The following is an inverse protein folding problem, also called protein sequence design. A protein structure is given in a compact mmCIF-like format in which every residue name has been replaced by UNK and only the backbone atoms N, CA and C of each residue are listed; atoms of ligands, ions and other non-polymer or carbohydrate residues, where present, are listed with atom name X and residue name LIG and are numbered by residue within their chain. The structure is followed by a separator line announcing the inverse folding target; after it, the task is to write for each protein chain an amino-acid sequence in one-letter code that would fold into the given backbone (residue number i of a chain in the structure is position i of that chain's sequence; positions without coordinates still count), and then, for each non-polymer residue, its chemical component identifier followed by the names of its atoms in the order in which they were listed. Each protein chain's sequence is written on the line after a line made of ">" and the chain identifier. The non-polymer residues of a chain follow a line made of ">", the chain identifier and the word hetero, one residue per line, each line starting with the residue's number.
data_IF_172017503281
#
_entry.id   IF_172017503281
#
_cell.length_a   1.000
_cell.length_b   1.000
_cell.length_c   1.000
_cell.angle_alpha   90.00
_cell.angle_beta   90.00
_cell.angle_gamma   90.00
#
_symmetry.space_group_name_H-M   'P 1'
#
loop_
_entity.id
_entity.type
_entity.pdbx_description
1 polymer ?
#
# COMPACT_ATOMS: atom_id res chain seq x y z
N UNK A 1 -12.98 -16.24 1.21
CA UNK A 1 -13.14 -14.79 1.06
C UNK A 1 -12.89 -14.67 3.08
N UNK A 2 -12.11 -13.31 3.13
CA UNK A 2 -11.29 -12.94 4.41
C UNK A 2 -12.62 -12.13 5.15
N UNK A 3 -13.69 -13.20 6.36
CA UNK A 3 -14.54 -12.65 7.23
C UNK A 3 -13.63 -11.10 7.72
N UNK A 4 -13.83 -9.89 7.87
CA UNK A 4 -13.63 -9.11 8.23
C UNK A 4 -14.20 -8.81 9.71
N UNK A 5 -13.69 -8.59 10.84
CA UNK A 5 -14.48 -8.19 12.24
C UNK A 5 -14.53 -6.79 12.36
N UNK A 6 -15.49 -6.19 12.84
CA UNK A 6 -15.48 -4.86 13.21
C UNK A 6 -14.69 -4.43 14.25
N UNK A 7 -14.20 -3.84 13.90
CA UNK A 7 -12.77 -2.85 15.33
C UNK A 7 -13.23 -3.11 16.68
N UNK A 8 -14.64 -2.75 16.98
CA UNK A 8 -15.04 -2.20 18.21
C UNK A 8 -15.64 -3.59 18.64
N UNK A 9 -16.54 -4.57 17.76
CA UNK A 9 -16.86 -5.86 18.16
C UNK A 9 -16.37 -7.03 17.70
N UNK A 10 -15.15 -7.41 18.04
CA UNK A 10 -15.02 -8.49 17.60
C UNK A 10 -15.48 -9.86 17.51
N UNK A 11 -16.63 -10.19 17.65
CA UNK A 11 -18.04 -11.31 17.07
C UNK A 11 -18.73 -11.03 16.43
N UNK A 12 -18.45 -9.35 15.79
CA UNK A 12 -19.53 -8.82 14.57
C UNK A 12 -18.70 -8.69 13.49
N UNK A 13 -18.87 -9.33 12.89
CA UNK A 13 -18.97 -8.75 11.24
C UNK A 13 -19.08 -7.73 10.83
N UNK A 14 -17.66 -7.02 10.60
CA UNK A 14 -17.78 -5.92 9.54
C UNK A 14 -18.32 -5.61 7.93
N UNK A 15 -19.56 -4.94 7.86
CA UNK A 15 -20.20 -4.62 6.83
C UNK A 15 -20.22 -3.44 6.45
N UNK A 16 -19.39 -1.99 6.96
CA UNK A 16 -19.38 -0.78 6.65
C UNK A 16 -17.80 -0.82 7.21
N UNK A 17 -17.01 0.30 6.44
CA UNK A 17 -15.86 0.85 6.23
C UNK A 17 -16.44 2.59 6.53
N UNK A 18 -15.69 3.05 7.80
CA UNK A 18 -15.59 4.31 7.93
C UNK A 18 -14.96 5.03 6.78
N UNK A 19 -15.53 6.47 6.17
CA UNK A 19 -14.82 7.15 5.24
C UNK A 19 -13.99 7.93 5.14
N UNK A 20 -13.56 7.96 7.05
CA UNK A 20 -12.77 9.48 7.83
C UNK A 20 -11.79 8.20 7.98
N UNK A 21 -11.56 6.91 8.50
CA UNK A 21 -10.25 6.55 9.30
C UNK A 21 -10.32 5.65 8.31
N UNK A 22 -11.41 4.80 7.47
CA UNK A 22 -11.03 3.40 7.03
C UNK A 22 -11.00 2.19 7.98
N UNK A 23 -11.40 2.35 9.29
CA UNK A 23 -11.94 1.38 10.22
C UNK A 23 -12.92 0.36 9.62
N UNK A 24 -12.59 -0.61 9.88
CA UNK A 24 -13.99 -1.84 9.11
C UNK A 24 -14.80 -1.72 10.60
N UNK A 25 -16.09 -1.65 10.55
CA UNK A 25 -17.71 -1.16 11.81
C UNK A 25 -18.65 -2.49 10.90
N UNK A 26 -19.31 -2.60 12.39
CA UNK A 26 -20.47 -3.26 12.36
C UNK A 26 -22.15 -1.85 11.71
N UNK A 27 -22.85 -2.58 11.53
CA UNK A 27 -24.39 -1.50 11.37
C UNK A 27 -24.26 -0.60 12.61
N UNK A 28 -24.22 -1.40 13.63
CA UNK A 28 -23.61 -0.41 15.31
C UNK A 28 -23.26 0.65 15.15
N UNK A 29 -21.92 0.83 14.48
CA UNK A 29 -20.86 1.73 14.92
C UNK A 29 -21.27 2.18 13.77
N UNK A 30 -21.76 1.94 12.79
CA UNK A 30 -21.53 3.00 11.27
C UNK A 30 -22.42 3.94 11.45
N UNK A 31 -22.43 5.55 11.27
CA UNK A 31 -23.18 6.53 11.54
C UNK A 31 -23.33 6.66 9.99
N UNK A 32 -25.02 6.54 9.36
CA UNK A 32 -24.83 6.92 7.65
C UNK A 32 -25.55 8.12 7.61
N UNK A 33 -25.52 9.01 8.17
CA UNK A 33 -25.37 10.44 8.34
C UNK A 33 -24.15 11.11 8.06
N UNK A 34 -23.14 10.46 8.76
CA UNK A 34 -21.82 10.90 8.35
C UNK A 34 -20.87 10.16 7.39
N UNK A 35 -21.41 8.94 7.00
CA UNK A 35 -20.72 7.90 6.40
C UNK A 35 -19.40 7.25 7.37
N UNK A 36 -19.71 7.82 8.15
CA UNK A 36 -18.24 7.35 9.16
C UNK A 36 -18.41 6.82 10.59
N UNK A 37 -17.19 6.36 11.49
CA UNK A 37 -17.36 5.83 12.54
C UNK A 37 -18.41 6.58 13.71
N UNK A 38 -18.93 6.18 14.65
CA UNK A 38 -20.22 6.58 15.34
C UNK A 38 -19.25 7.42 16.36
N UNK A 39 -18.12 6.48 16.76
CA UNK A 39 -17.52 7.24 18.18
C UNK A 39 -16.04 7.24 17.38
N UNK A 40 -15.28 7.65 18.06
CA UNK A 40 -13.84 8.18 17.75
C UNK A 40 -12.91 7.79 16.64
N UNK A 41 -12.35 8.30 15.51
CA UNK A 41 -11.83 8.09 14.27
C UNK A 41 -11.00 8.52 15.24
N UNK A 42 -9.71 7.37 15.32
CA UNK A 42 -8.03 7.41 15.68
C UNK A 42 -7.51 8.17 14.45
N UNK A 43 -6.96 9.07 14.78
CA UNK A 43 -7.29 9.85 13.63
C UNK A 43 -5.48 9.78 12.82
N UNK A 44 -4.80 9.16 13.25
CA UNK A 44 -3.53 8.72 12.87
C UNK A 44 -3.47 7.59 12.28
N UNK A 45 -4.44 6.68 11.47
CA UNK A 45 -4.67 5.84 10.64
C UNK A 45 -4.87 5.83 9.15
N UNK A 46 -3.47 5.93 8.46
CA UNK A 46 -3.29 6.14 7.17
C UNK A 46 -4.22 5.20 6.17
N UNK A 47 -5.08 6.26 6.11
CA UNK A 47 -6.34 5.97 5.25
C UNK A 47 -6.05 4.51 4.02
N UNK A 48 -5.72 2.94 4.49
CA UNK A 48 -5.60 2.19 3.38
C UNK A 48 -6.50 1.77 3.15
N UNK A 49 -7.48 1.96 1.54
CA UNK A 49 -8.37 1.72 0.81
C UNK A 49 -8.71 0.29 0.97
N UNK A 50 -8.67 -0.69 1.72
CA UNK A 50 -8.73 -2.33 1.58
C UNK A 50 -10.44 -2.34 1.74
N UNK A 51 -11.25 -1.54 2.41
CA UNK A 51 -12.44 -1.56 1.50
C UNK A 51 -13.15 -0.80 0.59
N UNK A 52 -12.57 -0.36 0.01
CA UNK A 52 -13.46 0.02 -1.60
C UNK A 52 -14.15 -0.99 -2.65
N UNK A 53 -15.62 -1.24 -1.88
CA UNK A 53 -16.02 -1.93 -3.18
C UNK A 53 -15.79 -1.32 -4.21
N UNK A 54 -15.38 -2.36 -4.94
CA UNK A 54 -14.56 -2.33 -6.07
C UNK A 54 -15.63 -1.29 -6.75
N UNK A 55 -15.22 -0.09 -7.42
CA UNK A 55 -16.26 1.30 -7.97
C UNK A 55 -15.73 0.77 -9.10
N UNK A 56 -17.00 0.27 -10.09
CA UNK A 56 -16.97 0.03 -11.67
C UNK A 56 -16.52 1.34 -12.47
N UNK A 57 -16.67 2.52 -11.62
CA UNK A 57 -16.16 4.40 -12.45
C UNK A 57 -15.34 4.55 -11.74
N UNK A 58 -14.37 3.67 -10.77
CA UNK A 58 -13.28 4.32 -10.22
C UNK A 58 -11.87 4.10 -11.69
N UNK A 59 -11.17 5.13 -11.30
CA UNK A 59 -10.13 4.90 -11.70
C UNK A 59 -9.26 3.90 -11.52
N UNK A 60 -9.24 2.88 -12.75
CA UNK A 60 -8.22 2.07 -12.44
C UNK A 60 -6.99 2.39 -11.61
N UNK A 61 -6.52 1.56 -11.02
CA UNK A 61 -5.11 1.86 -10.40
C UNK A 61 -4.05 1.79 -11.32
N UNK A 62 -3.57 2.57 -11.86
CA UNK A 62 -2.45 2.92 -13.25
C UNK A 62 -1.68 2.03 -12.85
N UNK A 63 -1.68 1.44 -14.31
CA UNK A 63 -0.82 -0.02 -14.43
C UNK A 63 0.52 -0.02 -13.94
N UNK A 64 0.91 -0.30 -12.91
CA UNK A 64 2.17 -0.28 -12.35
C UNK A 64 3.13 -0.63 -13.55
N UNK A 65 4.08 0.46 -14.16
CA UNK A 65 4.69 0.04 -15.53
C UNK A 65 5.88 -1.07 -14.58
N UNK A 66 5.70 -2.39 -15.21
CA UNK A 66 6.32 -3.22 -15.18
C UNK A 66 7.94 -3.14 -15.30
N UNK A 67 8.12 -2.80 -16.22
CA UNK A 67 9.34 -1.94 -16.85
C UNK A 67 10.24 -1.44 -15.66
N UNK A 68 9.58 -0.57 -15.12
CA UNK A 68 10.29 0.57 -14.44
C UNK A 68 10.35 -0.49 -12.70
N UNK A 69 10.03 -0.96 -12.64
CA UNK A 69 10.19 -1.80 -11.29
C UNK A 69 11.09 -2.57 -11.01
N UNK A 70 11.29 -3.25 -12.06
CA UNK A 70 12.30 -4.80 -12.68
C UNK A 70 13.51 -4.20 -13.41
N UNK A 71 13.37 -3.56 -14.85
CA UNK A 71 14.45 -3.14 -15.73
C UNK A 71 15.23 -2.07 -14.73
N UNK A 72 15.15 -1.60 -13.92
CA UNK A 72 16.03 -0.26 -13.08
C UNK A 72 16.97 -0.84 -12.97
N UNK A 73 16.25 -1.82 -11.87
CA UNK A 73 17.07 -2.49 -10.39
C UNK A 73 18.47 -3.25 -11.17
N UNK A 74 17.99 -3.92 -12.61
CA UNK A 74 18.73 -4.89 -13.32
C UNK A 74 20.20 -3.95 -14.09
N UNK A 75 19.47 -3.07 -14.62
CA UNK A 75 20.62 -2.17 -15.23
C UNK A 75 21.46 -1.25 -14.11
N UNK A 76 20.54 -0.80 -13.00
CA UNK A 76 21.63 -0.31 -11.95
C UNK A 76 22.99 -1.52 -11.32
N UNK A 77 22.18 -2.88 -11.30
CA UNK A 77 23.19 -3.75 -10.51
C UNK A 77 24.37 -4.05 -11.25
N UNK A 78 23.75 -4.12 -13.02
CA UNK A 78 24.53 -4.33 -13.93
C UNK A 78 25.79 -3.29 -14.21
N UNK A 79 25.04 -2.18 -14.43
CA UNK A 79 25.91 -0.78 -14.54
C UNK A 79 27.06 -0.97 -12.76
N UNK A 80 26.75 -0.87 -11.87
CA UNK A 80 27.45 -0.98 -10.67
C UNK A 80 28.15 -2.00 -10.24
N UNK A 81 28.34 -3.15 -11.05
CA UNK A 81 29.16 -4.14 -10.76
C UNK A 81 30.27 -3.84 -11.85
N UNK A 82 29.86 -3.36 -13.48
CA UNK A 82 30.68 -3.01 -14.09
C UNK A 82 31.75 -2.00 -13.89
N UNK A 83 31.69 -0.76 -13.55
CA UNK A 83 31.74 0.22 -12.49
C UNK A 83 32.87 -0.26 -11.82
N UNK A 84 32.44 -1.09 -10.45
CA UNK A 84 33.26 -1.52 -9.77
C UNK A 84 34.35 -2.71 -10.18
N UNK A 85 34.05 -3.38 -11.06
CA UNK A 85 35.45 -4.08 -11.95
C UNK A 85 36.22 -3.20 -12.43
N UNK A 86 35.71 -2.26 -13.20
CA UNK A 86 36.64 -1.03 -13.67
C UNK A 86 37.56 -0.31 -12.96
N UNK A 87 36.98 0.16 -12.04
CA UNK A 87 37.38 1.07 -11.01
C UNK A 87 38.72 -0.25 -10.16
N UNK A 88 38.59 -1.44 -9.95
CA UNK A 88 39.46 -2.64 -9.33
C UNK A 88 40.47 -2.58 -10.52
N UNK A 89 40.38 -2.83 -11.33
CA UNK A 89 41.24 -3.42 -12.63
C UNK A 89 42.37 -1.83 -12.89
N UNK A 90 41.31 -0.69 -13.10
CA UNK A 90 42.09 0.67 -13.10
C UNK A 90 43.22 0.97 -11.94
N UNK A 91 43.04 0.58 -10.44
CA UNK A 91 43.72 0.79 -9.46
C UNK A 91 44.94 -0.24 -9.27
N UNK A 92 44.70 -1.41 -9.93
CA UNK A 92 46.05 -2.46 -9.90
C UNK A 92 46.62 -2.07 -10.88
N UNK A 93 46.39 -1.30 -12.36
CA UNK A 93 47.18 -0.69 -13.72
C UNK A 93 47.85 0.53 -13.41
N UNK A 94 47.55 1.45 -12.18
CA UNK A 94 48.15 2.67 -11.67
C UNK A 94 48.48 2.27 -10.46
N UNK A 95 48.20 1.21 -10.07
CA UNK A 95 49.20 1.01 -8.50
C UNK A 95 50.48 -0.13 -8.76
N UNK A 96 50.92 -0.55 -9.89
CA UNK A 96 51.75 -0.85 -10.26
C UNK A 96 52.60 -0.02 -10.76
#
# INVERSE_FOLDING_TARGET
>A
MANFYCKNHKERIATHQCSRCSKPLCEECYNPQMDACQVNCDADIPVNPRFQRPNPDGPQPRKFNWFLQVIVPILAAIGGLTLLLLAMCGAMLMGM
#
